data_IF_481547730537
#
_entry.id   IF_481547730537
#
_cell.length_a   1.000
_cell.length_b   1.000
_cell.length_c   1.000
_cell.angle_alpha   90.00
_cell.angle_beta   90.00
_cell.angle_gamma   90.00
#
_symmetry.space_group_name_H-M   'P 1'
#
loop_
_entity.id
_entity.type
_entity.pdbx_description
1 polymer ?
#
# COMPACT_ATOMS: atom_id res chain seq x y z
N UNK A 1 -11.73 20.05 31.41
CA UNK A 1 -12.15 18.55 31.40
C UNK A 1 -11.03 18.19 30.20
N UNK A 2 -9.94 17.82 30.64
CA UNK A 2 -9.44 17.31 29.68
C UNK A 2 -9.82 15.80 29.26
N UNK A 3 -10.60 15.35 27.51
CA UNK A 3 -10.66 14.25 27.58
C UNK A 3 -9.37 12.97 27.32
N UNK A 4 -9.49 12.43 28.50
CA UNK A 4 -8.33 11.03 28.12
C UNK A 4 -8.09 10.71 26.88
N UNK A 5 -7.37 10.74 25.74
CA UNK A 5 -7.62 10.23 24.81
C UNK A 5 -6.50 8.32 24.99
N UNK A 6 -7.37 7.90 24.81
CA UNK A 6 -6.96 7.08 25.00
C UNK A 6 -6.40 6.03 23.58
N UNK A 7 -4.71 6.21 24.00
CA UNK A 7 -3.78 5.57 22.88
C UNK A 7 -3.45 4.27 22.81
N UNK A 8 -5.04 3.68 22.65
CA UNK A 8 -4.79 2.17 21.70
C UNK A 8 -4.19 2.21 20.40
N UNK A 9 -3.18 1.34 20.44
CA UNK A 9 -2.39 0.89 19.16
C UNK A 9 -3.17 0.76 18.38
N UNK A 10 -3.19 0.81 17.00
CA UNK A 10 -4.35 0.82 15.76
C UNK A 10 -3.34 -0.25 15.42
N UNK A 11 -3.49 -1.61 14.98
CA UNK A 11 -3.42 -2.57 14.39
C UNK A 11 -3.51 -2.79 13.20
N UNK A 12 -2.12 -1.98 11.89
CA UNK A 12 -2.82 -1.95 10.77
C UNK A 12 -2.32 -3.23 10.03
N UNK A 13 -3.15 -3.84 9.35
CA UNK A 13 -2.69 -4.92 8.45
C UNK A 13 -2.30 -4.31 6.98
N UNK A 14 -0.93 -4.45 7.27
CA UNK A 14 0.02 -3.64 5.73
C UNK A 14 -0.04 -5.09 4.56
N UNK A 15 -0.74 -4.82 3.61
CA UNK A 15 -0.28 -5.79 2.72
C UNK A 15 1.10 -5.89 2.31
N UNK A 16 1.84 -7.05 2.18
CA UNK A 16 3.11 -7.41 1.98
C UNK A 16 3.65 -7.11 0.67
N UNK A 17 4.98 -6.65 0.42
CA UNK A 17 5.11 -6.39 -1.31
C UNK A 17 4.53 -5.23 -1.84
N UNK A 18 3.44 -3.75 -0.87
CA UNK A 18 3.15 -2.88 -2.00
C UNK A 18 4.69 -2.23 -2.13
N UNK A 19 5.51 -1.82 -1.46
CA UNK A 19 6.71 -0.71 -1.49
C UNK A 19 7.58 -1.85 -2.93
N UNK A 20 7.41 -2.73 -2.83
CA UNK A 20 8.35 -3.85 -3.53
C UNK A 20 7.53 -3.77 -5.19
N UNK A 21 6.61 -3.96 -4.79
CA UNK A 21 5.51 -3.83 -6.22
C UNK A 21 5.91 -2.32 -6.95
N UNK A 22 5.47 -1.58 -5.99
CA UNK A 22 5.23 -0.25 -6.59
C UNK A 22 6.60 0.95 -6.24
N UNK A 23 6.97 2.11 -7.17
CA UNK A 23 8.05 2.48 -7.10
C UNK A 23 7.44 3.86 -6.43
N UNK A 24 6.20 4.39 -6.85
CA UNK A 24 5.77 5.40 -5.92
C UNK A 24 4.45 5.35 -6.08
N UNK A 25 3.98 6.13 -5.01
CA UNK A 25 2.86 6.22 -4.02
C UNK A 25 1.34 6.68 -5.41
N UNK A 26 2.23 7.08 -6.69
CA UNK A 26 1.24 7.52 -7.87
C UNK A 26 0.66 6.37 -8.34
N UNK A 27 2.02 5.27 -8.34
CA UNK A 27 1.96 3.91 -8.99
C UNK A 27 0.51 3.45 -8.65
N UNK A 28 0.42 3.34 -7.11
CA UNK A 28 -0.38 2.38 -6.14
C UNK A 28 -1.75 3.32 -6.55
N UNK A 29 -2.09 4.36 -6.42
CA UNK A 29 -3.32 5.40 -6.67
C UNK A 29 -3.95 4.95 -8.44
N UNK A 30 -2.55 5.08 -9.21
CA UNK A 30 -2.76 4.89 -10.52
C UNK A 30 -3.24 3.40 -10.73
N UNK A 31 -3.10 2.35 -10.17
CA UNK A 31 -3.63 0.75 -10.09
C UNK A 31 -4.88 0.82 -9.61
N UNK A 32 -4.79 1.49 -8.60
CA UNK A 32 -5.94 1.17 -7.76
C UNK A 32 -7.44 1.81 -8.69
N UNK A 33 -7.28 3.25 -9.24
CA UNK A 33 -8.49 3.94 -9.88
C UNK A 33 -8.38 3.27 -11.07
N UNK A 34 -7.95 2.73 -11.85
CA UNK A 34 -8.07 1.41 -13.07
C UNK A 34 -8.55 0.70 -12.81
N UNK A 35 -8.50 -0.39 -11.78
CA UNK A 35 -8.78 -1.51 -11.14
C UNK A 35 -10.14 -1.45 -10.19
N UNK A 36 -10.29 -0.36 -9.99
CA UNK A 36 -11.25 0.14 -8.59
C UNK A 36 -12.94 -0.35 -9.39
N UNK A 37 -13.59 -0.60 -8.42
CA UNK A 37 -15.58 -1.38 -8.82
C UNK A 37 -16.32 0.23 -9.55
N UNK A 38 -15.44 1.10 -9.57
CA UNK A 38 -16.43 2.42 -9.82
C UNK A 38 -15.36 3.19 -10.85
N UNK A 39 -16.27 3.23 -11.82
CA UNK A 39 -15.38 3.55 -13.55
C UNK A 39 -14.78 5.06 -13.06
N UNK A 40 -13.52 5.37 -13.77
CA UNK A 40 -12.69 6.14 -13.32
C UNK A 40 -13.47 7.67 -13.90
N UNK A 41 -14.45 7.80 -14.55
CA UNK A 41 -15.69 8.87 -14.74
C UNK A 41 -16.39 9.42 -13.19
N UNK A 42 -16.75 8.00 -12.34
CA UNK A 42 -17.17 8.13 -11.71
C UNK A 42 -16.60 8.73 -10.00
N UNK A 43 -15.12 8.11 -10.85
CA UNK A 43 -14.04 8.45 -8.94
C UNK A 43 -13.73 9.86 -9.42
N UNK A 44 -13.75 10.66 -10.57
CA UNK A 44 -13.54 12.01 -10.72
C UNK A 44 -14.86 12.90 -10.75
N UNK A 45 -15.80 12.38 -10.79
CA UNK A 45 -17.04 13.38 -10.91
C UNK A 45 -16.83 13.10 -8.63
N UNK A 46 -16.97 12.21 -8.26
CA UNK A 46 -16.71 12.14 -6.44
C UNK A 46 -15.94 13.10 -5.93
N UNK A 47 -14.76 13.52 -7.02
CA UNK A 47 -13.58 13.85 -6.33
C UNK A 47 -13.44 15.77 -6.91
N UNK A 48 -14.42 15.69 -7.78
CA UNK A 48 -14.80 17.58 -7.85
C UNK A 48 -14.01 17.59 -9.25
N UNK A 49 -13.27 16.42 -9.97
CA UNK A 49 -12.88 16.92 -11.51
C UNK A 49 -13.50 16.58 -12.32
N UNK A 50 -12.74 16.39 -14.03
CA UNK A 50 -13.08 16.00 -14.90
C UNK A 50 -12.37 14.41 -15.40
N UNK A 51 -12.97 13.64 -15.64
CA UNK A 51 -12.30 12.05 -16.02
C UNK A 51 -11.19 12.40 -16.65
N UNK A 52 -10.99 13.70 -17.83
CA UNK A 52 -9.52 13.97 -18.25
C UNK A 52 -8.72 14.66 -17.25
N UNK A 53 -8.78 15.14 -16.75
CA UNK A 53 -7.71 16.22 -16.16
C UNK A 53 -7.72 14.81 -14.90
N UNK A 54 -8.24 14.47 -14.38
CA UNK A 54 -7.76 12.62 -13.24
C UNK A 54 -6.89 11.99 -14.03
N UNK A 55 -7.30 11.59 -15.67
CA UNK A 55 -6.64 11.14 -16.12
C UNK A 55 -4.45 11.44 -16.77
N UNK A 56 -5.33 12.61 -16.78
CA UNK A 56 -3.92 13.16 -16.71
C UNK A 56 -2.97 13.18 -15.81
N UNK A 57 -3.50 13.61 -14.55
CA UNK A 57 -3.08 13.39 -13.22
C UNK A 57 -2.25 12.24 -13.07
N UNK A 58 -2.75 11.52 -13.27
CA UNK A 58 -2.56 10.03 -12.88
C UNK A 58 -1.51 9.35 -13.77
N UNK A 59 -1.28 10.23 -15.04
CA UNK A 59 -0.55 9.64 -15.96
C UNK A 59 1.11 10.18 -15.56
N UNK A 60 1.02 11.43 -14.68
CA UNK A 60 2.26 11.82 -14.61
C UNK A 60 3.39 12.18 -15.29
N UNK A 61 2.86 13.11 -16.21
CA UNK A 61 3.53 13.61 -17.41
C UNK A 61 4.10 14.83 -17.25
N UNK A 62 5.56 14.28 -17.70
CA UNK A 62 6.50 15.73 -16.92
C UNK A 62 6.29 16.90 -17.63
N UNK A 63 5.54 17.10 -19.15
CA UNK A 63 5.29 18.17 -19.55
C UNK A 63 3.91 18.72 -19.47
N UNK A 64 3.39 18.02 -18.38
CA UNK A 64 1.63 18.30 -17.97
C UNK A 64 2.06 19.26 -16.84
N UNK A 65 1.86 19.96 -16.59
CA UNK A 65 1.56 21.48 -15.26
C UNK A 65 0.95 20.40 -14.20
N UNK A 66 -0.44 19.68 -14.50
CA UNK A 66 -1.19 18.78 -13.70
C UNK A 66 -0.70 17.93 -13.10
N UNK A 67 -0.25 18.07 -11.92
CA UNK A 67 0.42 17.10 -10.68
C UNK A 67 -0.80 16.77 -9.73
N UNK A 68 -0.71 15.47 -9.13
CA UNK A 68 -1.47 14.51 -8.50
C UNK A 68 -0.99 14.66 -7.54
N UNK A 69 -2.18 16.39 -6.64
CA UNK A 69 -1.84 16.37 -5.06
C UNK A 69 -2.51 16.00 -3.89
N UNK A 70 -1.60 15.98 -2.91
CA UNK A 70 -2.26 15.92 -1.78
C UNK A 70 -3.47 16.04 -1.41
N UNK A 71 -4.07 16.88 -1.58
CA UNK A 71 -5.70 17.13 -1.57
C UNK A 71 -5.99 15.98 -2.81
N UNK A 72 -5.51 15.90 -3.90
CA UNK A 72 -6.37 14.65 -5.06
C UNK A 72 -6.55 13.35 -4.01
N UNK A 73 -5.00 13.01 -3.00
CA UNK A 73 -5.05 11.75 -2.37
C UNK A 73 -6.16 11.50 -1.35
N UNK A 74 -6.72 12.85 -0.88
CA UNK A 74 -7.56 13.12 0.25
C UNK A 74 -8.94 12.78 -0.49
N UNK A 75 -9.66 13.10 -1.61
CA UNK A 75 -10.69 12.69 -2.13
C UNK A 75 -10.50 11.74 -3.28
N UNK A 76 -9.81 10.88 -3.37
CA UNK A 76 -9.07 9.66 -4.08
C UNK A 76 -10.03 8.79 -2.98
N UNK A 77 -9.03 8.53 -1.70
CA UNK A 77 -9.50 7.95 -0.96
C UNK A 77 -10.77 8.44 -0.07
N UNK A 78 -11.41 9.13 -0.37
CA UNK A 78 -13.21 9.65 0.26
C UNK A 78 -13.78 9.06 -0.95
N UNK A 79 -13.51 8.79 -1.60
CA UNK A 79 -13.91 8.57 -3.25
C UNK A 79 -14.42 7.19 -3.52
N UNK A 80 -12.96 6.30 -2.78
CA UNK A 80 -12.72 5.24 -3.69
C UNK A 80 -12.65 3.88 -2.05
N UNK A 81 -12.83 4.42 -0.85
CA UNK A 81 -12.15 3.81 0.36
C UNK A 81 -11.06 3.48 0.04
N UNK A 82 -10.05 3.34 -0.94
CA UNK A 82 -8.84 2.83 -1.23
C UNK A 82 -7.69 3.45 -0.39
N UNK A 83 -7.39 2.86 0.62
CA UNK A 83 -6.26 3.10 2.03
C UNK A 83 -5.03 2.55 1.62
N UNK A 84 -4.37 2.03 0.70
CA UNK A 84 -3.27 1.41 0.08
C UNK A 84 -2.62 2.41 -0.32
N UNK A 85 -2.57 3.67 -1.23
CA UNK A 85 -1.56 4.52 -1.00
C UNK A 85 -1.09 5.42 0.17
N UNK A 86 -1.80 5.12 1.49
CA UNK A 86 -1.43 5.44 2.83
C UNK A 86 -0.48 4.46 3.67
N UNK A 87 -0.61 3.16 2.89
CA UNK A 87 -0.16 2.04 3.48
C UNK A 87 0.99 1.92 3.09
N UNK A 88 1.43 2.16 1.79
CA UNK A 88 2.24 2.09 0.69
C UNK A 88 3.26 2.98 1.45
N UNK A 89 2.68 3.97 1.88
CA UNK A 89 3.61 5.40 2.36
C UNK A 89 4.56 4.73 4.13
N UNK A 90 3.46 4.24 5.02
CA UNK A 90 3.98 3.40 5.70
C UNK A 90 4.71 2.68 5.97
N UNK A 91 4.62 1.71 5.09
CA UNK A 91 5.62 0.48 4.93
C UNK A 91 7.09 1.54 4.16
N UNK A 92 7.13 1.83 3.47
CA UNK A 92 8.21 2.47 2.60
C UNK A 92 8.89 3.35 3.61
N UNK A 93 8.02 4.40 4.70
CA UNK A 93 9.39 5.23 5.00
C UNK A 93 8.55 5.16 7.12
N UNK A 94 7.95 4.32 7.34
CA UNK A 94 7.49 4.19 8.92
C UNK A 94 7.98 2.96 9.44
N UNK A 95 8.54 1.69 8.21
CA UNK A 95 8.84 0.15 8.58
C UNK A 95 9.92 0.55 9.18
N UNK A 96 10.52 -0.03 10.59
CA UNK A 96 11.93 -0.23 11.01
C UNK A 96 12.73 -1.25 10.41
N UNK A 97 13.39 -1.26 10.04
CA UNK A 97 14.39 -2.28 9.81
C UNK A 97 14.08 -3.45 10.79
N UNK A 98 14.31 -3.09 11.61
CA UNK A 98 14.81 -4.03 12.82
C UNK A 98 13.43 -4.93 13.10
N UNK A 99 11.94 -4.31 13.00
CA UNK A 99 10.78 -5.07 12.61
C UNK A 99 10.62 -6.27 11.72
N UNK A 100 10.71 -5.82 10.25
CA UNK A 100 11.50 -6.38 9.03
C UNK A 100 11.82 -7.92 9.24
N UNK A 101 13.38 -7.19 9.86
CA UNK A 101 14.18 -8.43 10.55
C UNK A 101 13.90 -9.57 11.11
N UNK A 102 13.02 -9.10 12.31
CA UNK A 102 12.71 -9.78 13.60
C UNK A 102 11.44 -11.11 13.07
N UNK A 103 10.51 -10.66 12.32
CA UNK A 103 9.58 -10.78 11.19
C UNK A 103 9.66 -12.02 10.33
N UNK A 104 10.70 -11.48 9.64
CA UNK A 104 11.67 -12.14 8.64
C UNK A 104 12.38 -13.88 9.41
N UNK A 105 12.76 -13.40 10.29
CA UNK A 105 13.40 -14.53 11.61
C UNK A 105 12.34 -15.21 12.16
N UNK A 106 11.26 -14.91 12.39
CA UNK A 106 10.22 -15.24 13.16
C UNK A 106 9.34 -16.94 12.14
N UNK A 107 9.07 -15.76 11.13
CA UNK A 107 8.57 -16.60 9.56
C UNK A 107 9.72 -17.78 9.28
N UNK A 108 11.09 -17.78 9.42
CA UNK A 108 11.93 -18.96 8.94
C UNK A 108 11.86 -19.80 10.12
N UNK A 109 11.77 -19.14 11.75
CA UNK A 109 11.70 -20.42 12.38
C UNK A 109 10.30 -20.98 12.57
N UNK A 110 9.17 -20.60 11.89
CA UNK A 110 8.26 -21.37 11.56
C UNK A 110 8.26 -22.42 10.50
N UNK A 111 8.64 -21.81 9.63
CA UNK A 111 8.80 -22.47 8.43
C UNK A 111 10.15 -23.63 8.92
N UNK A 112 10.99 -23.78 9.44
CA UNK A 112 12.41 -24.16 9.99
C UNK A 112 11.88 -26.03 9.87
N UNK A 113 11.12 -26.41 11.01
CA UNK A 113 10.25 -28.10 10.82
C UNK A 113 10.18 -28.13 9.64
N UNK A 114 9.62 -27.73 9.15
CA UNK A 114 8.61 -27.99 7.34
C UNK A 114 10.38 -28.17 6.47
N UNK A 115 11.02 -27.23 6.51
CA UNK A 115 12.21 -27.75 5.64
C UNK A 115 13.21 -28.88 6.43
N UNK A 116 13.33 -29.03 7.41
CA UNK A 116 13.99 -29.90 8.20
C UNK A 116 13.44 -31.86 7.68
N UNK A 117 11.61 -31.12 7.63
CA UNK A 117 11.24 -32.84 7.27
C UNK A 117 11.02 -33.16 5.82
N UNK A 118 11.45 -31.54 4.99
CA UNK A 118 11.53 -32.27 3.45
C UNK A 118 12.54 -32.73 3.47
N UNK A 119 14.10 -32.21 3.42
CA UNK A 119 15.19 -32.57 3.49
C UNK A 119 15.76 -33.70 3.82
N UNK A 120 14.93 -34.29 5.24
CA UNK A 120 15.08 -35.75 5.71
C UNK A 120 13.96 -36.71 4.61
N UNK A 121 13.26 -36.21 3.86
CA UNK A 121 12.20 -37.10 2.57
C UNK A 121 13.20 -37.12 1.45
N UNK A 122 14.06 -36.07 0.96
CA UNK A 122 14.98 -36.02 -0.03
C UNK A 122 16.15 -36.65 0.68
N UNK A 123 16.16 -37.64 1.45
CA UNK A 123 17.85 -37.72 1.80
C UNK A 123 19.00 -37.05 1.63
N UNK A 124 18.73 -35.86 2.14
CA UNK A 124 19.62 -34.98 2.22
C UNK A 124 20.46 -34.48 3.38
N UNK A 125 19.66 -35.66 4.61
CA UNK A 125 20.43 -35.58 5.73
C UNK A 125 21.00 -36.78 6.27
N UNK A 126 22.96 -36.36 6.28
CA UNK A 126 23.28 -37.41 7.34
C UNK A 126 23.42 -36.87 8.37
#
# INVERSE_FOLDING_TARGET
MNPQVSTSPVELEIPDGLSERYSTMLEVVRAGAYSHRKPLKTIAADMDVSPSDLSRKLANNPDDPRRFTVHDLEAYIHSTGDVQPVLYLVQKFCADPRVKQREALAALAKLAPQIQALLKQAGVSE
#
